data_IF_149728121945
#
_entry.id   IF_149728121945
#
_cell.length_a   1.000
_cell.length_b   1.000
_cell.length_c   1.000
_cell.angle_alpha   90.00
_cell.angle_beta   90.00
_cell.angle_gamma   90.00
#
_symmetry.space_group_name_H-M   'P 1'
#
loop_
_entity.id
_entity.type
_entity.pdbx_description
1 polymer ?
#
# COMPACT_ATOMS: atom_id res chain seq x y z
N UNK A 1 41.95 19.09 -39.30
CA UNK A 1 41.60 17.78 -38.59
C UNK A 1 41.41 16.78 -38.90
N UNK A 2 42.12 15.54 -38.67
CA UNK A 2 41.57 14.42 -39.01
C UNK A 2 40.69 13.45 -38.85
N UNK A 3 40.00 13.01 -39.68
CA UNK A 3 38.57 12.16 -39.77
C UNK A 3 37.88 11.74 -38.65
N UNK A 4 39.51 10.70 -38.57
CA UNK A 4 39.80 9.98 -37.19
C UNK A 4 39.05 10.79 -35.47
N UNK A 5 39.78 11.97 -35.82
CA UNK A 5 39.64 12.72 -34.19
C UNK A 5 38.16 13.09 -34.14
N UNK A 6 37.16 12.97 -35.70
CA UNK A 6 35.45 13.49 -35.57
C UNK A 6 34.93 12.62 -35.54
N UNK A 7 35.20 11.03 -36.12
CA UNK A 7 34.76 9.57 -35.53
C UNK A 7 34.64 10.09 -33.92
N UNK A 8 35.61 10.04 -33.38
CA UNK A 8 36.32 9.33 -31.79
C UNK A 8 35.34 10.47 -31.05
N UNK A 9 35.47 11.72 -31.30
CA UNK A 9 34.29 12.64 -30.84
C UNK A 9 32.80 12.39 -30.93
N UNK A 10 32.68 11.64 -31.78
CA UNK A 10 31.14 11.58 -31.98
C UNK A 10 30.52 10.09 -31.28
N UNK A 11 31.77 9.10 -31.29
CA UNK A 11 31.21 8.20 -30.30
C UNK A 11 31.54 8.11 -28.93
N UNK A 12 32.11 9.35 -28.37
CA UNK A 12 32.66 9.59 -26.89
C UNK A 12 31.09 10.01 -26.46
N UNK A 13 30.40 11.41 -26.94
CA UNK A 13 29.03 11.66 -26.94
C UNK A 13 27.63 10.43 -26.90
N UNK A 14 27.93 9.70 -28.12
CA UNK A 14 26.97 8.55 -28.12
C UNK A 14 27.42 7.71 -27.10
N UNK A 15 28.47 7.28 -26.15
CA UNK A 15 28.65 6.43 -25.52
C UNK A 15 28.26 7.04 -24.00
N UNK A 16 28.61 8.32 -24.02
CA UNK A 16 28.21 9.21 -22.89
C UNK A 16 26.72 9.48 -22.60
N UNK A 17 25.76 9.68 -23.78
CA UNK A 17 24.41 9.69 -23.63
C UNK A 17 23.71 8.07 -23.35
N UNK A 18 24.38 6.95 -23.94
CA UNK A 18 24.11 5.80 -23.42
C UNK A 18 24.28 5.49 -21.60
N UNK A 19 25.93 5.72 -21.50
CA UNK A 19 25.89 5.93 -19.92
C UNK A 19 24.44 6.84 -19.13
N UNK A 20 24.72 8.07 -18.95
CA UNK A 20 23.56 8.96 -18.24
C UNK A 20 22.34 8.03 -18.83
N UNK A 21 21.88 7.25 -20.03
CA UNK A 21 20.52 6.77 -19.95
C UNK A 21 20.71 5.56 -19.20
N UNK A 22 21.52 4.82 -19.26
CA UNK A 22 21.94 3.82 -18.26
C UNK A 22 21.47 4.03 -16.90
N UNK A 23 22.52 5.14 -16.48
CA UNK A 23 22.22 5.49 -14.83
C UNK A 23 20.66 5.99 -14.73
N UNK A 24 20.51 7.25 -15.49
CA UNK A 24 19.16 7.28 -15.65
C UNK A 24 18.13 6.80 -15.40
N UNK A 25 18.15 5.74 -16.30
CA UNK A 25 16.96 5.17 -16.75
C UNK A 25 17.16 3.63 -15.45
N UNK A 26 18.40 3.01 -14.59
CA UNK A 26 18.48 2.46 -13.66
C UNK A 26 17.92 2.91 -12.44
N UNK A 27 18.17 4.53 -12.68
CA UNK A 27 17.54 4.93 -10.96
C UNK A 27 16.11 5.60 -11.06
N UNK A 28 15.92 5.58 -12.20
CA UNK A 28 13.76 6.13 -12.63
C UNK A 28 13.16 4.20 -12.19
N UNK A 29 13.60 3.60 -13.34
CA UNK A 29 13.51 2.40 -12.76
C UNK A 29 13.61 1.47 -11.56
N UNK A 30 14.91 1.65 -10.71
CA UNK A 30 14.46 1.39 -9.39
C UNK A 30 13.69 2.07 -8.49
N UNK A 31 13.59 3.48 -9.00
CA UNK A 31 12.78 4.12 -7.92
C UNK A 31 11.20 3.80 -8.39
N UNK A 32 10.59 3.86 -9.54
CA UNK A 32 9.58 3.16 -9.69
C UNK A 32 9.09 1.64 -9.40
N UNK A 33 9.83 1.11 -10.01
CA UNK A 33 9.60 -0.68 -9.51
C UNK A 33 10.49 -0.71 -8.00
N UNK A 34 10.99 -0.20 -7.32
CA UNK A 34 10.94 -0.27 -5.73
C UNK A 34 9.57 0.25 -5.17
N UNK A 35 8.80 1.11 -6.05
CA UNK A 35 7.35 1.72 -5.70
C UNK A 35 6.19 0.04 -5.61
N UNK A 36 6.68 -0.24 -7.00
CA UNK A 36 5.53 -1.29 -7.46
C UNK A 36 6.05 -2.49 -6.75
N UNK A 37 7.74 -2.79 -6.55
CA UNK A 37 7.86 -4.04 -5.63
C UNK A 37 7.80 -3.88 -3.98
N UNK A 38 7.59 -2.29 -3.18
CA UNK A 38 7.51 -2.51 -1.42
C UNK A 38 6.52 -2.64 -0.81
N UNK A 39 5.45 -3.46 -1.60
CA UNK A 39 4.73 -3.29 -0.54
C UNK A 39 3.16 -3.54 -1.36
N UNK A 40 1.87 -3.11 -0.73
CA UNK A 40 0.27 -4.09 -1.24
C UNK A 40 0.23 -2.80 -1.90
N UNK A 41 0.47 -2.95 -3.46
CA UNK A 41 -0.25 -2.54 -4.31
C UNK A 41 -1.30 -1.61 -4.26
N UNK A 42 -2.27 -2.42 -3.57
CA UNK A 42 -3.49 -2.12 -2.62
C UNK A 42 -3.83 -0.92 -1.84
N UNK A 43 -2.73 -0.27 -1.31
CA UNK A 43 -2.75 0.92 -0.45
C UNK A 43 -1.86 2.31 -1.20
N UNK A 44 -1.45 2.23 -2.54
CA UNK A 44 -1.11 2.95 -3.20
C UNK A 44 -1.73 3.42 -4.04
N UNK A 45 -3.02 3.01 -4.59
CA UNK A 45 -4.75 3.41 -5.44
C UNK A 45 -5.46 4.57 -4.96
N UNK A 46 -5.32 4.76 -3.39
CA UNK A 46 -6.88 5.37 -2.73
C UNK A 46 -5.48 6.74 -2.89
N UNK A 47 -4.43 6.74 -2.52
CA UNK A 47 -3.97 8.42 -2.61
C UNK A 47 -3.50 8.77 -3.88
N UNK A 48 -3.78 7.89 -4.67
CA UNK A 48 -3.63 8.67 -6.60
C UNK A 48 -4.78 8.91 -7.19
N UNK A 49 -5.79 7.88 -6.39
CA UNK A 49 -7.49 8.55 -6.99
C UNK A 49 -7.54 9.79 -6.09
N UNK A 50 -7.30 10.33 -4.77
CA UNK A 50 -7.26 11.07 -4.42
C UNK A 50 -6.85 12.57 -5.16
N UNK A 51 -5.83 11.93 -5.33
CA UNK A 51 -5.13 12.97 -5.99
C UNK A 51 -5.72 13.57 -7.48
N UNK A 52 -6.12 12.92 -8.18
CA UNK A 52 -6.69 13.13 -9.27
C UNK A 52 -8.09 13.61 -9.46
N UNK A 53 -8.72 13.19 -8.49
CA UNK A 53 -9.94 13.72 -7.95
C UNK A 53 -10.20 15.37 -7.29
N UNK A 54 -8.80 15.77 -6.72
CA UNK A 54 -8.56 16.44 -6.45
C UNK A 54 -7.40 17.76 -7.51
N UNK A 55 -6.64 17.52 -8.13
CA UNK A 55 -6.20 18.22 -8.84
C UNK A 55 -6.76 18.27 -10.60
N UNK A 56 -7.71 17.63 -11.22
CA UNK A 56 -8.62 17.48 -12.12
C UNK A 56 -9.80 17.97 -11.98
N UNK A 57 -10.50 18.67 -9.97
CA UNK A 57 -11.34 19.15 -10.11
C UNK A 57 -12.85 18.26 -10.28
N UNK A 58 -13.21 16.73 -10.28
CA UNK A 58 -13.90 15.97 -10.29
C UNK A 58 -15.06 16.25 -10.02
N UNK A 59 -16.07 16.39 -10.77
CA UNK A 59 -17.76 16.34 -10.53
C UNK A 59 -17.84 15.05 -9.84
N UNK A 60 -19.21 15.51 -8.97
CA UNK A 60 -19.38 13.61 -8.26
C UNK A 60 -19.61 12.40 -8.90
N UNK A 61 -20.34 12.47 -10.28
CA UNK A 61 -20.37 11.79 -11.21
C UNK A 61 -18.87 10.96 -11.48
N UNK A 62 -18.41 11.57 -12.00
CA UNK A 62 -16.87 11.23 -12.47
C UNK A 62 -15.79 10.46 -11.22
N UNK A 63 -16.13 11.47 -10.51
CA UNK A 63 -15.46 10.68 -8.82
C UNK A 63 -16.39 8.91 -8.82
N UNK A 64 -17.21 9.00 -9.02
CA UNK A 64 -17.78 7.31 -8.54
C UNK A 64 -17.58 6.64 -9.83
N UNK A 65 -17.05 7.15 -10.82
CA UNK A 65 -16.86 6.16 -12.04
C UNK A 65 -15.43 5.85 -11.83
N UNK A 66 -14.72 6.88 -11.26
CA UNK A 66 -13.05 6.80 -11.59
C UNK A 66 -12.59 5.73 -10.32
N UNK A 67 -13.27 5.99 -9.26
CA UNK A 67 -13.48 5.12 -7.85
C UNK A 67 -13.88 3.51 -8.33
N UNK A 68 -14.55 3.53 -9.59
CA UNK A 68 -14.76 1.93 -9.79
C UNK A 68 -14.00 1.39 -10.94
N UNK A 69 -13.18 2.34 -11.74
CA UNK A 69 -11.98 1.75 -12.35
C UNK A 69 -11.01 2.13 -11.37
N UNK A 70 -10.45 2.27 -10.42
CA UNK A 70 -9.45 2.02 -9.10
C UNK A 70 -9.74 0.79 -8.51
N UNK A 71 -11.09 0.23 -8.37
CA UNK A 71 -10.72 -0.74 -7.37
C UNK A 71 -11.03 -2.06 -8.82
N UNK A 72 -11.29 -1.95 -9.78
CA UNK A 72 -11.23 -3.16 -11.05
C UNK A 72 -9.76 -3.05 -10.94
N UNK A 73 -8.91 -2.44 -11.12
CA UNK A 73 -7.56 -1.90 -11.55
C UNK A 73 -6.68 -2.71 -10.09
N UNK A 74 -7.38 -2.42 -9.21
CA UNK A 74 -6.53 -3.22 -7.72
C UNK A 74 -6.93 -4.63 -8.15
N UNK A 75 -8.05 -5.02 -8.16
CA UNK A 75 -8.41 -6.50 -8.27
C UNK A 75 -7.46 -7.61 -9.21
N UNK A 76 -7.46 -6.29 -10.55
CA UNK A 76 -6.44 -7.32 -11.48
C UNK A 76 -5.08 -7.21 -10.99
N UNK A 77 -4.71 -5.95 -10.28
CA UNK A 77 -3.18 -5.97 -10.02
C UNK A 77 -3.35 -7.26 -8.58
N UNK A 78 -4.23 -6.71 -7.89
CA UNK A 78 -3.81 -8.18 -6.86
C UNK A 78 -3.79 -9.50 -7.49
N UNK A 79 -4.54 -10.49 -8.24
CA UNK A 79 -4.81 -11.21 -9.31
C UNK A 79 -3.43 -12.05 -10.02
N UNK A 80 -2.63 -10.45 -10.73
CA UNK A 80 -1.65 -10.61 -11.20
C UNK A 80 -0.42 -10.91 -10.30
N UNK A 81 -0.36 -10.12 -9.15
CA UNK A 81 0.50 -10.86 -7.75
C UNK A 81 -0.09 -11.63 -7.83
N UNK A 82 -0.78 -12.44 -7.02
CA UNK A 82 -1.35 -13.96 -6.76
C UNK A 82 -0.84 -14.94 -7.90
N UNK A 83 -0.96 -14.78 -9.01
CA UNK A 83 -0.63 -15.33 -10.44
C UNK A 83 1.20 -15.39 -10.59
N UNK A 84 1.70 -14.32 -10.45
CA UNK A 84 2.95 -14.30 -11.46
C UNK A 84 4.09 -13.85 -9.61
N UNK A 85 3.17 -13.27 -8.81
CA UNK A 85 4.46 -13.48 -7.28
C UNK A 85 5.38 -14.48 -7.12
N UNK A 86 4.60 -15.83 -7.25
CA UNK A 86 5.76 -17.00 -6.99
C UNK A 86 6.93 -17.18 -8.19
N UNK A 87 6.65 -16.97 -9.17
CA UNK A 87 7.50 -16.99 -10.32
C UNK A 87 8.76 -15.84 -10.23
N UNK A 88 8.10 -14.62 -9.80
CA UNK A 88 8.93 -13.40 -9.31
C UNK A 88 9.86 -14.00 -8.28
N UNK A 89 9.53 -14.23 -7.48
CA UNK A 89 10.20 -14.61 -6.22
C UNK A 89 11.42 -15.74 -6.50
N UNK A 90 10.92 -16.72 -7.49
CA UNK A 90 11.88 -17.90 -8.08
C UNK A 90 12.98 -16.90 -8.77
N UNK A 91 12.78 -16.27 -9.90
CA UNK A 91 13.43 -15.17 -10.58
C UNK A 91 14.64 -14.46 -9.69
N UNK A 92 13.96 -14.00 -8.41
CA UNK A 92 15.16 -13.21 -7.75
C UNK A 92 15.90 -14.10 -7.01
N UNK A 93 15.53 -15.29 -6.19
CA UNK A 93 15.95 -16.23 -5.71
C UNK A 93 17.18 -17.20 -6.31
N UNK A 94 17.09 -17.53 -7.85
CA UNK A 94 17.76 -17.90 -8.40
C UNK A 94 19.37 -17.40 -8.56
N UNK A 95 18.94 -15.90 -9.35
CA UNK A 95 20.34 -15.03 -9.51
C UNK A 95 20.69 -14.23 -8.12
N UNK A 96 19.87 -14.46 -6.77
CA UNK A 96 20.41 -14.00 -5.61
C UNK A 96 21.63 -15.33 -5.43
N UNK A 97 21.26 -16.80 -5.52
CA UNK A 97 22.16 -17.69 -5.08
C UNK A 97 23.36 -17.96 -6.26
N UNK A 98 23.04 -17.63 -7.57
CA UNK A 98 24.28 -17.18 -8.42
C UNK A 98 25.13 -15.87 -8.04
N UNK A 99 24.49 -14.94 -7.33
CA UNK A 99 25.15 -13.91 -6.67
C UNK A 99 26.46 -14.49 -5.99
N UNK A 100 25.84 -15.23 -4.70
CA UNK A 100 25.85 -15.39 -3.81
C UNK A 100 27.44 -16.24 -3.96
N UNK A 101 27.04 -17.25 -4.76
CA UNK A 101 28.09 -18.19 -4.91
C UNK A 101 29.89 -17.55 -5.51
N UNK A 102 29.60 -16.46 -6.13
CA UNK A 102 30.62 -15.38 -6.20
C UNK A 102 31.66 -15.18 -4.78
N UNK A 103 30.42 -15.03 -3.93
CA UNK A 103 31.16 -14.33 -2.51
C UNK A 103 31.70 -14.75 -1.39
N UNK A 104 32.69 -14.40 -1.04
CA UNK A 104 33.51 -14.72 0.12
C UNK A 104 32.86 -15.52 0.95
N UNK A 105 33.01 -16.63 2.28
CA UNK A 105 32.41 -16.58 3.20
C UNK A 105 31.90 -15.63 4.13
N UNK A 106 32.78 -14.14 4.86
CA UNK A 106 32.26 -13.62 5.36
C UNK A 106 31.19 -12.85 4.27
N UNK A 107 31.37 -12.14 3.14
CA UNK A 107 30.24 -11.48 2.11
C UNK A 107 28.66 -12.89 2.08
N UNK A 108 29.05 -13.68 2.28
CA UNK A 108 27.87 -14.76 1.79
C UNK A 108 27.04 -14.43 3.32
N UNK A 109 27.62 -14.43 4.16
CA UNK A 109 27.04 -14.36 5.85
C UNK A 109 26.67 -12.75 6.05
N UNK A 110 26.83 -11.83 5.22
CA UNK A 110 26.58 -10.40 5.15
C UNK A 110 25.10 -10.26 4.05
N UNK A 111 25.18 -11.02 2.87
CA UNK A 111 24.08 -11.06 2.01
C UNK A 111 23.02 -12.04 2.33
N UNK A 112 22.91 -12.73 3.26
CA UNK A 112 22.36 -13.68 4.20
C UNK A 112 21.08 -12.14 4.72
N UNK A 113 22.07 -11.71 5.85
CA UNK A 113 21.31 -11.03 6.83
C UNK A 113 20.56 -9.58 5.89
N UNK A 114 21.38 -9.35 4.52
CA UNK A 114 20.74 -8.70 3.41
C UNK A 114 19.51 -9.26 2.76
N UNK A 115 19.44 -10.55 2.36
CA UNK A 115 18.14 -11.41 1.81
C UNK A 115 17.33 -11.00 3.13
N UNK A 116 17.54 -11.38 4.40
CA UNK A 116 16.71 -11.71 5.78
C UNK A 116 15.51 -10.58 5.68
N UNK A 117 16.64 -9.03 5.82
CA UNK A 117 15.97 -7.75 6.08
C UNK A 117 14.93 -7.10 4.69
N UNK A 118 15.49 -7.98 3.58
CA UNK A 118 14.66 -7.37 2.49
C UNK A 118 13.47 -8.23 2.69
N UNK A 119 13.22 -9.39 2.59
CA UNK A 119 11.89 -10.63 3.05
C UNK A 119 10.83 -9.85 3.88
N UNK A 120 11.70 -9.67 4.84
CA UNK A 120 10.94 -8.83 5.92
C UNK A 120 10.18 -7.08 5.55
N UNK A 121 10.96 -6.73 4.55
CA UNK A 121 10.55 -5.41 4.77
C UNK A 121 9.71 -5.22 3.34
N UNK A 122 9.77 -6.90 2.29
CA UNK A 122 9.00 -6.81 1.54
C UNK A 122 7.40 -7.03 1.69
N UNK A 123 7.17 -8.20 2.51
CA UNK A 123 5.92 -8.81 3.33
C UNK A 123 5.11 -7.32 3.87
N UNK A 124 6.30 -6.81 4.53
CA UNK A 124 5.57 -5.61 5.82
C UNK A 124 5.37 -4.58 4.50
N UNK A 125 4.24 -3.79 4.35
CA UNK A 125 4.04 -3.09 4.12
C UNK A 125 4.69 -0.90 4.56
N UNK A 126 4.90 -0.66 3.80
CA UNK A 126 5.80 0.51 4.18
C UNK A 126 4.98 1.24 5.45
N UNK A 127 5.55 1.91 6.55
CA UNK A 127 4.82 2.53 7.62
C UNK A 127 4.15 3.49 7.67
N UNK A 128 4.14 4.41 6.07
CA UNK A 128 3.25 5.25 5.60
C UNK A 128 1.81 4.70 4.82
N UNK A 129 1.84 3.38 5.00
CA UNK A 129 0.23 2.55 4.25
C UNK A 129 -0.12 1.75 5.04
N UNK A 130 0.15 1.36 6.44
CA UNK A 130 -0.57 1.01 7.42
C UNK A 130 -1.55 1.79 7.98
N UNK A 131 -2.17 1.44 8.70
CA UNK A 131 -3.15 2.70 9.50
C UNK A 131 -2.80 4.02 9.73
N UNK A 132 -2.87 4.93 9.04
CA UNK A 132 -2.21 6.38 9.53
C UNK A 132 -1.64 6.98 10.60
N UNK A 133 -0.74 6.76 11.53
CA UNK A 133 -0.14 7.22 12.61
C UNK A 133 -0.99 8.17 12.79
N UNK A 134 -1.79 8.91 12.43
CA UNK A 134 -2.80 9.77 12.61
C UNK A 134 -4.13 9.51 12.44
N UNK A 135 -4.43 8.51 12.56
CA UNK A 135 -5.68 7.72 12.61
C UNK A 135 -6.10 7.68 14.20
N UNK A 136 -5.95 8.85 14.97
CA UNK A 136 -6.45 8.56 16.23
C UNK A 136 -8.07 9.08 16.40
N UNK A 137 -8.03 7.54 17.38
CA UNK A 137 -9.92 7.00 17.43
C UNK A 137 -10.34 8.33 17.74
N UNK A 138 -9.95 9.22 18.54
CA UNK A 138 -10.35 10.60 19.07
C UNK A 138 -10.60 11.64 17.73
N UNK A 139 -9.69 11.75 17.04
CA UNK A 139 -10.25 12.55 15.80
C UNK A 139 -11.01 12.12 14.64
N UNK A 140 -11.38 10.99 14.59
CA UNK A 140 -12.36 10.12 13.80
C UNK A 140 -13.74 10.22 14.82
N UNK A 141 -13.88 10.15 16.12
CA UNK A 141 -14.88 10.25 16.72
C UNK A 141 -15.54 11.70 16.46
N UNK A 142 -14.54 12.41 16.89
CA UNK A 142 -14.97 14.21 16.76
C UNK A 142 -15.40 14.66 15.41
N UNK A 143 -14.73 13.58 14.30
CA UNK A 143 -15.60 14.26 12.80
C UNK A 143 -17.10 13.32 12.71
N UNK A 144 -16.97 12.50 13.31
CA UNK A 144 -18.18 11.51 13.28
C UNK A 144 -19.22 12.56 13.90
N UNK A 145 -19.17 13.08 15.11
CA UNK A 145 -19.69 14.20 15.73
C UNK A 145 -20.87 14.76 15.03
N UNK A 146 -19.64 15.66 13.98
CA UNK A 146 -20.02 16.87 13.30
C UNK A 146 -20.70 16.60 12.19
N UNK A 147 -20.13 15.03 11.99
CA UNK A 147 -20.71 14.73 10.74
C UNK A 147 -22.38 13.68 10.58
N UNK A 148 -22.57 13.67 11.72
CA UNK A 148 -23.95 12.33 11.99
C UNK A 148 -24.62 13.42 12.99
N UNK A 149 -23.84 14.31 13.21
CA UNK A 149 -24.66 15.22 14.29
C UNK A 149 -25.10 14.66 15.69
N UNK A 150 -24.22 13.83 15.95
CA UNK A 150 -24.56 13.08 17.28
C UNK A 150 -25.04 14.01 18.73
N UNK A 151 -25.81 13.63 19.67
CA UNK A 151 -25.65 14.07 21.11
C UNK A 151 -24.45 13.74 21.46
N UNK A 152 -24.26 14.93 22.72
CA UNK A 152 -22.91 14.76 23.53
C UNK A 152 -22.88 12.66 24.17
N UNK A 153 -24.14 12.63 24.39
CA UNK A 153 -24.43 11.14 25.16
C UNK A 153 -24.49 10.04 24.15
N UNK A 154 -24.56 9.92 22.60
CA UNK A 154 -24.68 9.32 21.48
C UNK A 154 -22.91 9.40 21.66
N UNK A 155 -22.12 10.58 21.17
CA UNK A 155 -20.55 10.90 20.93
C UNK A 155 -20.06 9.89 22.16
N UNK A 156 -20.62 10.23 23.45
CA UNK A 156 -19.24 9.60 24.49
C UNK A 156 -19.62 7.78 24.50
N UNK A 157 -21.06 7.36 24.16
CA UNK A 157 -21.38 6.08 23.99
C UNK A 157 -20.58 4.70 22.75
N UNK A 158 -20.18 6.12 21.82
CA UNK A 158 -19.70 5.51 20.52
C UNK A 158 -18.26 5.79 20.73
N UNK A 159 -17.38 6.26 21.79
CA UNK A 159 -16.04 6.27 21.30
C UNK A 159 -15.50 4.67 22.17
N UNK A 160 -16.08 4.05 22.89
CA UNK A 160 -14.95 2.78 23.37
C UNK A 160 -15.44 1.67 22.48
N UNK A 161 -16.46 1.41 21.70
CA UNK A 161 -16.34 0.67 20.41
C UNK A 161 -15.94 1.13 19.12
N UNK A 162 -15.81 2.68 19.15
CA UNK A 162 -15.31 2.58 17.74
C UNK A 162 -13.20 2.18 18.26
N UNK A 163 -12.90 2.83 19.22
CA UNK A 163 -11.32 2.94 19.65
C UNK A 163 -11.12 1.35 19.70
N UNK A 164 -11.66 -0.09 20.55
CA UNK A 164 -11.82 -0.76 20.29
C UNK A 164 -11.74 -1.62 18.68
N UNK A 165 -13.00 -1.10 18.06
CA UNK A 165 -12.62 -1.18 16.31
C UNK A 165 -11.03 -0.95 15.43
N UNK A 166 -10.85 0.34 16.17
CA UNK A 166 -9.28 0.62 15.53
C UNK A 166 -8.27 -0.12 16.13
N UNK A 167 -8.21 -0.38 17.86
CA UNK A 167 -7.35 -1.47 18.24
C UNK A 167 -7.10 -2.62 17.04
N UNK A 168 -8.22 -3.37 17.53
CA UNK A 168 -8.42 -4.66 16.38
C UNK A 168 -8.09 -4.46 15.45
N UNK A 169 -8.18 -3.59 14.30
CA UNK A 169 -7.82 -3.53 13.02
C UNK A 169 -6.31 -3.55 13.12
N UNK A 170 -5.78 -2.40 13.91
CA UNK A 170 -4.28 -2.26 13.85
C UNK A 170 -3.65 -3.41 14.19
N UNK A 171 -3.90 -4.44 15.42
CA UNK A 171 -3.42 -5.55 15.77
C UNK A 171 -3.53 -6.81 14.47
N UNK A 172 -5.25 -6.95 14.00
CA UNK A 172 -5.78 -8.07 13.02
C UNK A 172 -4.27 -7.04 11.69
N UNK A 173 -3.94 -5.88 11.16
CA UNK A 173 -3.39 -5.59 10.32
C UNK A 173 -1.59 -6.02 10.66
N UNK A 174 -1.07 -6.12 12.00
CA UNK A 174 0.30 -6.24 11.90
C UNK A 174 0.31 -8.14 11.99
N UNK A 175 -0.57 -8.90 12.58
CA UNK A 175 -0.36 -10.26 12.52
C UNK A 175 -0.72 -11.08 11.16
N UNK A 176 -1.35 -10.18 10.23
CA UNK A 176 -1.58 -10.50 8.86
C UNK A 176 -0.78 -10.61 8.15
N UNK A 177 0.85 -9.81 8.61
CA UNK A 177 1.55 -9.39 8.52
C UNK A 177 3.17 -10.29 8.23
N UNK A 178 2.99 -10.97 9.66
CA UNK A 178 3.76 -11.71 10.65
C UNK A 178 3.29 -13.01 10.08
N UNK A 179 2.60 -13.40 9.43
CA UNK A 179 2.42 -14.84 8.42
C UNK A 179 3.20 -14.77 6.86
N UNK A 180 4.17 -15.87 6.81
CA UNK A 180 4.13 -16.31 5.79
C UNK A 180 3.93 -17.32 5.17
N UNK A 181 3.43 -17.11 3.85
CA UNK A 181 2.60 -15.83 3.16
C UNK A 181 1.64 -15.28 3.77
N UNK A 182 1.43 -14.26 3.65
CA UNK A 182 0.19 -13.49 3.92
C UNK A 182 -1.01 -13.45 3.50
N UNK A 183 -2.22 -14.41 3.99
CA UNK A 183 -3.45 -14.87 4.31
C UNK A 183 -4.16 -13.23 3.43
N UNK A 184 -4.30 -13.17 2.73
CA UNK A 184 -5.28 -11.51 2.16
C UNK A 184 -6.75 -11.63 2.30
N UNK A 185 -7.21 -12.93 2.03
CA UNK A 185 -8.35 -13.40 1.90
C UNK A 185 -9.14 -14.07 3.33
N UNK A 186 -8.17 -14.23 4.24
CA UNK A 186 -8.60 -14.30 5.54
C UNK A 186 -8.45 -12.88 6.44
N UNK A 187 -7.51 -12.25 6.02
CA UNK A 187 -7.66 -10.84 6.47
C UNK A 187 -8.83 -9.88 6.22
N UNK A 188 -9.04 -10.04 4.86
CA UNK A 188 -10.68 -9.46 4.52
C UNK A 188 -11.72 -9.96 4.96
N UNK A 189 -11.60 -11.17 5.71
CA UNK A 189 -12.67 -11.97 6.02
C UNK A 189 -13.01 -11.27 7.37
N UNK A 190 -11.49 -12.08 8.36
CA UNK A 190 -11.25 -11.32 9.65
C UNK A 190 -11.95 -9.47 10.24
N UNK A 191 -11.44 -8.45 9.46
CA UNK A 191 -11.47 -7.49 9.40
C UNK A 191 -13.19 -6.85 9.22
N UNK A 192 -14.08 -7.43 8.24
CA UNK A 192 -15.52 -7.99 8.22
C UNK A 192 -16.43 -8.08 9.24
N UNK A 193 -15.63 -9.04 9.74
CA UNK A 193 -16.45 -9.46 11.12
C UNK A 193 -15.98 -8.74 11.84
N UNK A 194 -15.06 -8.42 12.20
CA UNK A 194 -14.59 -6.76 13.19
C UNK A 194 -15.46 -5.67 12.71
N UNK A 195 -15.49 -5.30 11.73
CA UNK A 195 -16.53 -4.54 11.70
C UNK A 195 -18.12 -4.85 11.53
N UNK A 196 -18.75 -5.62 11.31
CA UNK A 196 -20.30 -6.37 11.60
C UNK A 196 -20.52 -6.37 13.13
N UNK A 197 -19.29 -6.77 13.68
CA UNK A 197 -19.08 -6.56 15.32
C UNK A 197 -19.30 -5.46 15.92
N UNK A 198 -19.09 -4.34 15.56
CA UNK A 198 -19.19 -3.04 15.85
C UNK A 198 -20.19 -2.55 15.62
N UNK A 199 -20.35 -2.28 14.06
CA UNK A 199 -21.61 -1.99 13.47
C UNK A 199 -23.33 -3.04 14.49
N UNK A 200 -23.31 -3.94 15.04
CA UNK A 200 -24.08 -4.37 15.48
C UNK A 200 -24.13 -3.24 17.07
N UNK A 201 -23.35 -3.19 17.73
CA UNK A 201 -23.07 -1.77 18.65
C UNK A 201 -23.37 -0.94 18.86
N UNK A 202 -23.19 -0.76 17.60
CA UNK A 202 -23.88 1.14 17.29
C UNK A 202 -25.16 1.27 16.62
N UNK A 203 -25.58 0.09 16.25
CA UNK A 203 -27.16 0.51 15.61
C UNK A 203 -27.75 0.48 17.46
N UNK A 204 -27.26 0.02 18.38
CA UNK A 204 -28.19 1.12 19.53
C UNK A 204 -28.08 1.45 20.20
N UNK A 205 -26.99 2.84 19.14
CA UNK A 205 -26.97 4.24 19.92
C UNK A 205 -26.85 5.49 18.78
N UNK A 206 -26.79 4.76 17.62
CA UNK A 206 -26.86 5.53 16.27
C UNK A 206 -28.06 5.30 15.50
N UNK A 207 -29.34 6.03 14.84
CA UNK A 207 -30.05 6.35 14.52
C UNK A 207 -29.93 5.45 12.92
N UNK A 208 -30.73 4.89 12.12
CA UNK A 208 -30.34 3.79 11.01
C UNK A 208 -30.30 5.23 9.87
N UNK A 209 -30.37 6.42 10.16
CA UNK A 209 -29.94 7.32 8.71
C UNK A 209 -28.36 7.64 9.15
N UNK A 210 -28.10 7.44 10.66
CA UNK A 210 -26.52 8.03 10.92
C UNK A 210 -25.74 6.48 10.87
N UNK A 211 -26.28 5.42 11.10
CA UNK A 211 -25.78 4.02 10.72
C UNK A 211 -25.12 4.41 9.14
N UNK A 212 -25.92 4.12 8.53
CA UNK A 212 -25.77 4.38 6.74
C UNK A 212 -24.38 5.65 6.62
N UNK A 213 -24.94 6.32 6.93
CA UNK A 213 -23.72 7.92 6.86
C UNK A 213 -22.31 7.23 7.38
N UNK A 214 -22.26 6.29 8.86
CA UNK A 214 -21.11 5.65 9.27
C UNK A 214 -20.49 5.29 8.12
N UNK A 215 -21.47 3.96 8.16
CA UNK A 215 -21.11 2.95 6.84
C UNK A 215 -20.05 3.11 5.63
N UNK A 216 -20.86 4.50 4.77
CA UNK A 216 -20.17 5.32 3.63
C UNK A 216 -19.15 6.00 4.31
N UNK A 217 -18.94 6.96 5.29
CA UNK A 217 -17.71 7.27 5.74
C UNK A 217 -16.11 6.21 6.45
N UNK A 218 -16.87 5.22 6.38
CA UNK A 218 -15.51 3.57 6.56
C UNK A 218 -15.64 3.46 5.79
N UNK A 219 -15.83 3.48 4.36
CA UNK A 219 -15.60 2.78 3.12
C UNK A 219 -14.08 4.12 2.50
N UNK A 220 -14.77 5.19 3.15
CA UNK A 220 -12.93 6.02 2.56
C UNK A 220 -12.26 5.79 3.37
N UNK A 221 -11.79 5.11 4.80
CA UNK A 221 -10.62 5.11 5.92
C UNK A 221 -10.52 3.46 5.74
N UNK A 222 -11.03 2.45 5.28
CA UNK A 222 -10.29 1.12 5.07
C UNK A 222 -8.50 1.70 4.31
N UNK A 223 -8.18 0.90 4.62
CA UNK A 223 -6.74 1.21 3.94
C UNK A 223 -6.52 0.52 2.66
#
# INVERSE_FOLDING_TARGET
>A
MSKAKIIAGILLIFCTGIFIGAVGGHIYFRHQFRQFMKGPHELLFPKFTKKLERELDLTPEQRKKVSRIADQLREELFAFKQKHGPDLEKIVERHLSLIKAELTPEQQKKMDEIQKNIRKKWLKPPKRFGPHRDFSPERITRRLKRRLKLTDEQFEAIRHPLKKLFERQHDLFEKHWEQEPPDHRAFRTERRRLEAETDAQLEHILTAEQMEQFREMRKRWRP
#
